data_IF_908528468598
#
_entry.id   IF_908528468598
#
_cell.length_a   1.000
_cell.length_b   1.000
_cell.length_c   1.000
_cell.angle_alpha   90.00
_cell.angle_beta   90.00
_cell.angle_gamma   90.00
#
_symmetry.space_group_name_H-M   'P 1'
#
loop_
_entity.id
_entity.type
_entity.pdbx_description
1 polymer ?
#
# COMPACT_ATOMS: atom_id res chain seq x y z
N UNK A 1 24.89 0.95 -0.61
CA UNK A 1 23.26 1.76 -0.88
C UNK A 1 23.85 3.09 -1.17
N UNK A 2 23.56 3.67 -1.92
CA UNK A 2 23.56 5.15 -2.23
C UNK A 2 22.07 5.27 -1.99
N UNK A 3 22.18 6.28 -0.38
CA UNK A 3 21.15 6.97 0.20
C UNK A 3 20.23 7.90 -1.15
N UNK A 4 18.86 7.25 -1.79
CA UNK A 4 18.44 8.48 -2.45
C UNK A 4 18.33 9.67 -1.86
N UNK A 5 17.83 9.61 -0.45
CA UNK A 5 17.88 10.90 0.27
C UNK A 5 19.33 11.81 0.37
N UNK A 6 20.54 11.36 -0.01
CA UNK A 6 21.85 12.00 -0.26
C UNK A 6 21.72 12.64 -1.07
N UNK A 7 21.29 12.13 -2.39
CA UNK A 7 20.74 12.69 -3.90
C UNK A 7 20.15 13.84 -4.09
N UNK A 8 18.70 13.24 -3.27
CA UNK A 8 17.84 14.28 -3.43
C UNK A 8 18.04 15.57 -3.14
N UNK A 9 19.01 15.35 -1.59
CA UNK A 9 19.26 16.54 -0.50
C UNK A 9 20.62 17.62 -0.68
N UNK A 10 21.66 17.11 -2.13
CA UNK A 10 22.74 17.80 -2.43
C UNK A 10 22.38 18.79 -3.58
N UNK A 11 21.30 18.61 -4.00
CA UNK A 11 20.88 19.56 -4.98
C UNK A 11 19.24 21.08 -4.02
N UNK A 12 19.20 22.17 -3.43
CA UNK A 12 18.74 22.69 -3.22
C UNK A 12 17.34 22.83 -3.71
N UNK A 13 16.08 21.53 -4.10
CA UNK A 13 14.99 21.66 -4.68
C UNK A 13 14.42 21.02 -3.94
N UNK A 14 13.46 21.76 -4.31
CA UNK A 14 12.13 21.16 -3.20
C UNK A 14 12.01 19.98 -3.67
N UNK A 15 11.52 18.51 -2.84
CA UNK A 15 11.60 17.26 -3.08
C UNK A 15 9.96 16.91 -3.51
N UNK A 16 9.64 16.43 -4.56
CA UNK A 16 7.88 15.79 -4.21
C UNK A 16 7.99 14.95 -3.31
N UNK A 17 6.80 15.45 -2.73
CA UNK A 17 6.31 13.92 -1.26
C UNK A 17 5.97 12.94 -1.87
N UNK A 18 5.63 12.76 -3.15
CA UNK A 18 4.76 12.00 -3.83
C UNK A 18 6.26 10.66 -4.47
N UNK A 19 7.43 11.72 -4.26
CA UNK A 19 8.65 10.50 -4.83
C UNK A 19 9.55 9.79 -3.74
N UNK A 20 8.73 9.97 -2.67
CA UNK A 20 9.26 9.07 -1.50
C UNK A 20 8.60 8.02 -1.45
N UNK A 21 9.16 6.65 -0.95
CA UNK A 21 9.28 4.97 -1.72
C UNK A 21 7.76 4.59 -0.45
N UNK A 22 8.21 5.40 0.87
CA UNK A 22 7.57 4.54 2.07
C UNK A 22 7.48 5.47 3.15
N UNK A 23 6.63 5.23 3.92
CA UNK A 23 6.32 6.29 5.44
C UNK A 23 7.61 6.11 5.96
N UNK A 24 8.59 5.41 6.05
CA UNK A 24 9.61 5.74 6.89
C UNK A 24 10.64 7.18 6.18
N UNK A 25 10.83 7.14 4.81
CA UNK A 25 11.60 8.03 4.62
C UNK A 25 10.54 9.30 4.45
N UNK A 26 9.21 9.34 4.30
CA UNK A 26 8.31 10.69 4.87
C UNK A 26 8.47 11.01 6.35
N UNK A 27 8.51 10.33 7.20
CA UNK A 27 9.00 10.27 8.68
C UNK A 27 10.09 11.21 8.95
N UNK A 28 11.55 10.63 8.18
CA UNK A 28 12.94 10.74 8.00
C UNK A 28 12.81 12.50 7.41
N UNK A 29 12.06 12.39 6.65
CA UNK A 29 11.63 14.21 6.40
C UNK A 29 11.69 15.02 7.00
N UNK A 30 10.37 14.38 7.48
CA UNK A 30 9.83 14.96 8.63
C UNK A 30 10.40 15.38 9.83
N UNK A 31 11.36 14.73 10.49
CA UNK A 31 12.19 14.78 11.37
C UNK A 31 13.06 16.00 10.61
N UNK A 32 13.37 15.53 9.78
CA UNK A 32 15.25 16.54 9.42
C UNK A 32 14.56 18.17 9.22
N UNK A 33 12.99 18.29 8.33
CA UNK A 33 12.59 19.57 8.30
C UNK A 33 12.63 20.51 9.95
N UNK A 34 11.85 19.23 10.69
CA UNK A 34 12.48 20.20 11.85
C UNK A 34 14.09 20.26 12.63
N UNK A 35 14.75 19.80 12.31
CA UNK A 35 16.21 19.97 12.71
C UNK A 35 16.75 20.91 11.67
N UNK A 36 16.42 21.21 10.64
CA UNK A 36 16.62 22.19 9.64
C UNK A 36 16.44 23.27 10.14
N UNK A 37 14.66 23.74 10.91
CA UNK A 37 14.23 24.52 11.43
C UNK A 37 15.35 24.71 12.82
N UNK A 38 15.24 23.93 13.35
CA UNK A 38 15.83 24.31 14.38
C UNK A 38 17.45 24.82 14.69
N UNK A 39 18.19 24.31 13.77
CA UNK A 39 19.79 24.29 13.68
C UNK A 39 20.19 25.23 12.46
N UNK A 40 18.97 25.91 11.10
CA UNK A 40 19.43 26.49 10.21
C UNK A 40 20.82 25.45 9.17
N UNK A 41 20.46 24.36 9.17
CA UNK A 41 21.66 23.36 9.04
C UNK A 41 20.82 22.80 7.39
N UNK A 42 19.72 23.62 6.74
CA UNK A 42 19.11 23.27 5.27
C UNK A 42 17.83 23.66 4.93
N UNK A 43 17.72 23.56 4.24
CA UNK A 43 16.16 23.56 3.51
C UNK A 43 15.00 23.65 4.42
N UNK A 44 14.15 24.76 4.90
CA UNK A 44 13.02 24.21 5.32
C UNK A 44 11.58 24.80 4.80
N UNK A 45 10.62 23.45 4.54
CA UNK A 45 9.35 24.11 3.69
C UNK A 45 8.12 23.74 4.44
N UNK A 46 7.98 24.91 5.08
CA UNK A 46 6.24 24.94 5.94
C UNK A 46 5.14 24.44 5.51
N UNK A 47 4.85 24.19 4.03
CA UNK A 47 3.57 22.87 3.62
C UNK A 47 4.18 21.83 3.62
N UNK A 48 5.36 21.35 3.05
CA UNK A 48 5.44 19.86 3.59
C UNK A 48 5.42 19.32 5.04
N UNK A 49 5.49 20.79 5.93
CA UNK A 49 5.58 19.85 7.06
C UNK A 49 4.14 19.66 7.65
N UNK A 50 3.24 20.68 7.24
CA UNK A 50 1.59 21.02 7.39
C UNK A 50 1.36 19.74 6.83
N UNK A 51 1.45 19.31 4.93
CA UNK A 51 1.05 17.82 4.79
C UNK A 51 1.30 16.82 5.37
N UNK A 52 2.80 16.47 5.80
CA UNK A 52 3.32 15.39 6.31
C UNK A 52 2.92 15.24 7.51
N UNK A 53 2.49 16.34 8.45
CA UNK A 53 1.93 16.42 9.58
C UNK A 53 0.44 15.84 9.66
N UNK A 54 -0.46 16.12 8.37
CA UNK A 54 -1.56 15.81 8.37
C UNK A 54 -1.77 14.78 7.66
N UNK A 55 -0.73 13.43 7.43
CA UNK A 55 -0.49 12.62 6.70
C UNK A 55 -0.57 11.69 7.77
N UNK A 56 0.36 11.87 9.01
CA UNK A 56 0.42 10.83 9.71
C UNK A 56 -0.01 10.97 10.92
N UNK A 57 -0.86 12.15 10.92
CA UNK A 57 -2.18 12.42 11.91
C UNK A 57 -3.14 11.56 11.59
N UNK A 58 -3.74 11.25 10.10
CA UNK A 58 -4.51 10.38 9.53
C UNK A 58 -5.08 9.04 10.17
N UNK A 59 -3.61 8.66 10.19
CA UNK A 59 -3.46 7.16 10.66
C UNK A 59 -3.64 6.89 12.38
N UNK A 60 -4.39 6.28 12.97
CA UNK A 60 -4.39 5.89 14.43
C UNK A 60 -3.71 5.81 15.21
N UNK A 61 -2.54 4.82 14.32
CA UNK A 61 -1.55 4.17 14.70
C UNK A 61 -0.38 5.18 14.85
N UNK A 62 -0.06 5.78 14.15
CA UNK A 62 1.32 6.38 13.78
C UNK A 62 1.15 7.56 14.41
N UNK A 63 -0.21 8.72 14.11
CA UNK A 63 -0.60 9.66 15.33
C UNK A 63 -0.23 9.47 17.12
N UNK A 64 -0.55 8.26 17.33
CA UNK A 64 -0.16 7.47 18.48
C UNK A 64 1.59 7.70 18.99
N UNK A 65 2.26 7.53 17.67
CA UNK A 65 4.13 7.40 18.29
C UNK A 65 4.41 9.11 17.67
N UNK A 66 3.78 9.81 17.02
CA UNK A 66 4.32 11.15 16.37
C UNK A 66 4.39 11.79 18.06
N UNK A 67 5.81 12.63 17.97
CA UNK A 67 6.13 13.54 19.00
C UNK A 67 5.15 14.64 19.38
N UNK A 68 4.42 14.67 20.58
CA UNK A 68 3.25 15.79 20.59
C UNK A 68 3.52 17.00 20.17
N UNK A 69 5.07 17.44 20.08
CA UNK A 69 4.56 18.87 19.38
C UNK A 69 4.63 18.88 17.90
N UNK A 70 4.99 18.03 17.03
CA UNK A 70 4.37 17.87 15.86
C UNK A 70 2.54 17.71 15.95
N UNK A 71 2.19 17.18 17.08
CA UNK A 71 0.69 16.68 16.95
C UNK A 71 0.33 18.67 17.36
N UNK A 72 1.03 19.11 18.25
CA UNK A 72 0.00 20.38 18.69
C UNK A 72 0.59 21.90 17.91
N UNK A 73 1.74 21.56 17.25
CA UNK A 73 2.34 22.84 16.26
C UNK A 73 2.32 22.68 14.95
N UNK A 74 1.09 23.48 14.11
CA UNK A 74 0.61 23.52 12.76
C UNK A 74 2.05 24.09 12.28
N UNK A 75 2.74 24.61 11.97
CA UNK A 75 3.52 25.52 11.33
C UNK A 75 4.87 24.79 11.75
N UNK A 76 5.96 25.22 10.96
CA UNK A 76 7.45 25.21 11.69
C UNK A 76 7.91 26.60 12.63
N UNK A 77 7.03 27.71 12.74
CA UNK A 77 7.62 28.89 13.44
C UNK A 77 7.00 28.70 14.44
N UNK A 78 5.90 28.29 14.97
CA UNK A 78 5.10 27.22 16.23
C UNK A 78 5.51 26.61 16.66
N UNK A 79 6.72 25.46 16.27
CA UNK A 79 7.29 24.17 16.53
C UNK A 79 8.91 25.39 16.92
N UNK A 80 9.78 26.63 16.17
CA UNK A 80 10.41 26.91 16.51
C UNK A 80 10.42 27.91 17.79
N UNK A 81 9.06 28.63 17.55
CA UNK A 81 9.12 28.99 19.25
C UNK A 81 9.48 27.97 20.31
N UNK A 82 9.09 27.31 20.44
CA UNK A 82 8.83 26.00 21.07
C UNK A 82 9.84 25.37 21.54
N UNK A 83 10.97 25.06 20.65
CA UNK A 83 12.41 23.98 20.58
C UNK A 83 13.25 24.96 21.05
N UNK A 84 13.52 26.65 20.54
CA UNK A 84 14.38 27.35 20.47
C UNK A 84 14.36 27.92 22.73
N UNK A 85 12.97 28.14 23.39
CA UNK A 85 12.90 28.61 24.72
C UNK A 85 13.47 26.90 25.36
N UNK A 86 13.02 26.05 24.65
CA UNK A 86 13.70 24.81 25.67
C UNK A 86 14.69 23.92 25.89
N UNK A 87 15.79 24.29 24.85
CA UNK A 87 17.03 24.22 24.34
C UNK A 87 17.82 24.87 23.68
N UNK A 88 18.42 25.49 24.53
CA UNK A 88 19.98 26.62 24.03
C UNK A 88 20.45 26.10 22.72
N UNK A 89 20.83 25.41 22.75
CA UNK A 89 22.32 25.08 22.09
C UNK A 89 21.43 23.84 20.64
N UNK A 90 22.36 23.95 19.39
CA UNK A 90 21.76 22.93 17.84
C UNK A 90 21.59 21.55 18.59
N UNK A 91 23.12 21.22 19.34
CA UNK A 91 23.29 19.80 19.80
C UNK A 91 22.04 19.56 20.27
N UNK A 92 21.37 20.00 21.46
CA UNK A 92 20.29 19.52 22.45
C UNK A 92 19.04 19.48 21.15
N UNK A 93 18.67 20.86 20.75
CA UNK A 93 17.68 20.41 19.90
C UNK A 93 17.86 19.15 18.67
N UNK A 94 18.97 18.90 18.30
CA UNK A 94 18.97 17.95 17.53
C UNK A 94 19.09 16.39 18.17
N UNK A 95 19.13 16.16 19.33
CA UNK A 95 18.84 15.10 19.47
C UNK A 95 17.98 15.00 20.53
N UNK A 96 17.25 16.16 20.93
CA UNK A 96 16.05 15.76 21.38
C UNK A 96 14.82 15.09 20.29
N UNK A 97 14.93 15.82 18.87
CA UNK A 97 13.94 15.50 18.01
C UNK A 97 14.61 14.17 17.69
N UNK A 98 15.70 14.02 17.58
CA UNK A 98 16.11 12.70 16.85
C UNK A 98 15.35 11.63 17.88
N UNK A 99 15.53 11.77 19.52
CA UNK A 99 14.85 10.82 20.34
C UNK A 99 13.58 10.29 20.48
N UNK A 100 12.83 11.70 20.37
CA UNK A 100 11.25 12.04 20.10
C UNK A 100 10.69 10.64 19.30
N UNK A 101 11.63 10.77 17.75
CA UNK A 101 11.03 10.54 16.88
C UNK A 101 11.51 8.87 16.61
N UNK A 102 12.27 8.27 17.61
CA UNK A 102 12.68 7.00 17.50
C UNK A 102 11.31 5.83 17.30
N UNK A 103 10.37 5.87 18.40
CA UNK A 103 9.34 4.89 18.51
C UNK A 103 8.33 4.88 17.02
N UNK A 104 8.27 6.48 16.31
CA UNK A 104 8.27 6.47 14.78
C UNK A 104 8.57 5.63 13.97
N UNK A 105 9.48 6.01 14.04
CA UNK A 105 10.84 5.59 13.06
C UNK A 105 10.93 4.22 13.24
N UNK A 106 11.27 3.43 14.02
CA UNK A 106 10.79 2.02 14.36
C UNK A 106 10.11 0.99 14.35
N UNK A 107 8.66 2.05 14.67
CA UNK A 107 7.78 1.37 14.08
C UNK A 107 7.69 1.15 12.39
N UNK A 108 7.92 2.15 11.76
CA UNK A 108 7.78 2.34 9.91
C UNK A 108 8.90 1.37 9.58
N UNK A 109 9.48 1.06 10.08
CA UNK A 109 11.08 0.42 9.78
C UNK A 109 10.86 -0.86 9.99
N UNK A 110 9.79 -1.70 11.00
CA UNK A 110 9.37 -2.79 11.12
C UNK A 110 8.12 -3.35 10.69
N UNK A 111 8.12 -2.19 10.28
CA UNK A 111 6.34 -2.52 9.19
C UNK A 111 6.43 -3.13 8.19
N UNK A 112 7.51 -3.04 7.51
CA UNK A 112 7.96 -3.48 5.81
C UNK A 112 8.03 -4.92 5.91
N UNK A 113 8.29 -5.75 6.70
CA UNK A 113 8.88 -6.90 6.32
C UNK A 113 7.44 -7.93 6.36
N UNK A 114 6.64 -7.54 5.85
CA UNK A 114 5.94 -8.99 4.95
C UNK A 114 6.91 -9.61 4.05
N UNK A 115 7.43 -10.27 4.09
CA UNK A 115 8.30 -10.77 2.69
C UNK A 115 7.41 -10.92 1.35
N UNK A 116 6.36 -11.34 2.11
CA UNK A 116 4.62 -11.31 0.83
C UNK A 116 5.20 -10.10 0.42
N UNK A 117 4.18 -8.92 0.91
CA UNK A 117 4.25 -7.80 0.54
C UNK A 117 5.27 -7.22 -0.63
N UNK A 118 7.02 -7.53 0.10
CA UNK A 118 7.87 -6.84 -0.86
C UNK A 118 8.08 -7.60 -1.89
N UNK A 119 7.57 -9.36 -1.55
CA UNK A 119 7.73 -9.97 -3.08
C UNK A 119 6.53 -9.32 -4.22
N UNK A 120 5.52 -9.47 -3.49
CA UNK A 120 4.22 -8.79 -4.60
C UNK A 120 4.57 -7.38 -5.08
N UNK A 121 5.22 -6.82 -4.72
CA UNK A 121 5.97 -4.99 -5.36
C UNK A 121 7.05 -5.36 -6.15
N UNK A 122 7.75 -5.81 -6.08
CA UNK A 122 8.51 -6.21 -6.97
C UNK A 122 8.56 -6.88 -8.20
N UNK A 123 7.37 -7.84 -8.07
CA UNK A 123 6.80 -8.69 -9.58
C UNK A 123 5.50 -7.47 -9.97
N UNK A 124 5.04 -7.09 -9.34
CA UNK A 124 4.18 -6.24 -9.78
C UNK A 124 4.77 -5.01 -10.43
N UNK A 125 5.83 -4.11 -10.22
CA UNK A 125 6.72 -3.60 -10.84
C UNK A 125 7.39 -3.83 -12.11
N UNK A 126 8.17 -5.34 -12.12
CA UNK A 126 8.31 -6.44 -13.72
C UNK A 126 7.45 -6.48 -14.34
N UNK A 127 5.92 -6.29 -14.04
CA UNK A 127 5.33 -6.60 -14.53
C UNK A 127 4.51 -5.49 -15.45
N UNK A 128 4.88 -4.34 -15.25
CA UNK A 128 5.18 -2.61 -15.90
C UNK A 128 3.65 -2.60 -16.20
N UNK A 129 2.49 -2.54 -15.14
CA UNK A 129 1.08 -2.01 -15.51
C UNK A 129 1.15 -1.50 -14.02
N UNK A 130 1.08 -0.01 -14.31
CA UNK A 130 1.07 1.12 -13.27
C UNK A 130 -0.42 1.13 -12.64
N UNK A 131 -1.20 0.66 -13.56
CA UNK A 131 -2.42 0.58 -12.76
C UNK A 131 -2.54 -0.40 -11.93
N UNK A 132 -1.94 -1.68 -12.19
CA UNK A 132 -1.98 -2.89 -10.88
C UNK A 132 -1.09 -2.36 -9.84
N UNK A 133 0.45 -2.16 -9.79
CA UNK A 133 0.59 -1.26 -8.99
C UNK A 133 -0.06 -0.27 -7.97
N UNK A 134 -0.72 0.39 -8.67
CA UNK A 134 -1.66 1.72 -8.25
C UNK A 134 -2.72 0.91 -7.01
N UNK A 135 -3.56 -0.04 -7.58
CA UNK A 135 -4.05 -0.78 -7.10
C UNK A 135 -3.92 -1.40 -6.23
N UNK A 136 -2.91 -2.41 -5.92
CA UNK A 136 -2.11 -2.74 -5.36
C UNK A 136 -1.67 -2.07 -3.76
N UNK A 137 -1.14 -0.61 -4.07
CA UNK A 137 -0.81 0.25 -2.90
C UNK A 137 -2.24 1.00 -2.34
N UNK A 138 -2.99 1.03 -3.31
CA UNK A 138 -4.34 1.62 -2.31
C UNK A 138 -5.03 0.62 -1.63
N UNK A 139 -4.92 -0.92 -2.30
CA UNK A 139 -5.42 -1.81 -1.46
C UNK A 139 -4.96 -1.64 -0.12
N UNK A 140 -3.51 -2.23 -0.16
CA UNK A 140 -2.60 -1.75 1.19
C UNK A 140 -2.91 -0.36 2.10
N UNK A 141 -2.88 0.60 1.63
CA UNK A 141 -3.41 2.19 2.09
C UNK A 141 -4.74 2.00 3.40
N UNK A 142 -6.04 1.22 2.68
CA UNK A 142 -7.40 0.94 2.87
C UNK A 142 -7.68 0.04 3.85
N UNK A 143 -6.87 -0.77 3.74
CA UNK A 143 -7.34 -2.28 4.49
C UNK A 143 -7.78 -1.43 5.94
N UNK A 144 -7.42 -0.97 6.65
CA UNK A 144 -7.52 -0.51 8.03
C UNK A 144 -8.49 0.31 8.29
N UNK A 145 -8.78 1.81 7.13
CA UNK A 145 -9.32 2.97 7.51
C UNK A 145 -10.50 2.39 6.37
N UNK A 146 -10.69 1.93 5.45
CA UNK A 146 -11.70 1.84 4.37
C UNK A 146 -12.09 0.05 4.18
N UNK A 147 -12.51 -0.63 4.77
CA UNK A 147 -12.20 -1.95 4.37
C UNK A 147 -13.12 -2.46 3.53
N UNK A 148 -14.28 -1.97 3.26
CA UNK A 148 -15.02 -2.12 2.27
C UNK A 148 -14.49 -1.64 0.80
N UNK A 149 -13.78 -0.49 0.74
CA UNK A 149 -12.94 0.29 -0.25
C UNK A 149 -11.52 -0.81 -0.59
N UNK A 150 -10.60 -1.55 0.31
CA UNK A 150 -9.86 -2.50 0.22
C UNK A 150 -10.30 -3.62 -0.44
N UNK A 151 -11.76 -4.62 -0.30
CA UNK A 151 -12.14 -5.35 -0.62
C UNK A 151 -12.41 -5.28 -2.15
N UNK A 152 -12.49 -3.83 -2.35
CA UNK A 152 -13.55 -3.68 -3.99
C UNK A 152 -11.98 -3.75 -4.86
N UNK A 153 -10.74 -2.63 -4.57
CA UNK A 153 -9.38 -2.88 -4.91
C UNK A 153 -8.97 -4.18 -5.17
N UNK A 154 -9.12 -4.87 -3.92
CA UNK A 154 -8.26 -5.98 -4.27
C UNK A 154 -9.16 -7.05 -5.57
N UNK A 155 -10.25 -7.07 -5.65
CA UNK A 155 -11.32 -7.56 -7.42
C UNK A 155 -10.85 -7.01 -8.06
N UNK A 156 -10.39 -5.37 -8.15
CA UNK A 156 -9.94 -4.98 -9.35
C UNK A 156 -8.08 -5.01 -9.77
N UNK A 157 -7.68 -5.57 -8.78
CA UNK A 157 -6.26 -5.99 -8.86
C UNK A 157 -5.74 -7.38 -9.16
N UNK A 158 -6.94 -8.26 -8.86
CA UNK A 158 -6.84 -9.55 -9.83
C UNK A 158 -7.95 -9.40 -10.88
N UNK A 159 -8.55 -8.46 -11.64
CA UNK A 159 -9.32 -8.38 -12.87
C UNK A 159 -8.21 -7.77 -13.34
N UNK A 160 -7.23 -6.91 -13.70
CA UNK A 160 -6.39 -5.86 -13.85
C UNK A 160 -5.55 -6.80 -14.37
N UNK A 161 -4.80 -7.70 -13.43
CA UNK A 161 -3.26 -8.53 -13.84
C UNK A 161 -4.80 -9.57 -14.54
N UNK A 162 -5.73 -10.09 -14.56
CA UNK A 162 -6.31 -11.44 -15.74
C UNK A 162 -6.00 -10.30 -16.69
N UNK A 163 -6.64 -9.33 -17.36
CA UNK A 163 -7.02 -8.59 -18.16
C UNK A 163 -6.03 -8.87 -19.23
N UNK A 164 -4.52 -8.05 -18.32
CA UNK A 164 -3.46 -7.92 -19.06
C UNK A 164 -2.47 -9.40 -19.33
N UNK A 165 -3.33 -9.84 -18.91
CA UNK A 165 -1.95 -11.40 -19.15
C UNK A 165 -2.79 -11.85 -20.32
N UNK A 166 -4.23 -12.07 -20.58
CA UNK A 166 -5.20 -12.53 -21.69
C UNK A 166 -4.83 -11.04 -22.94
N UNK A 167 -4.23 -9.83 -22.68
CA UNK A 167 -4.27 -8.64 -23.39
C UNK A 167 -2.63 -9.19 -24.31
N UNK A 168 -1.97 -9.30 -23.33
CA UNK A 168 -0.62 -10.05 -23.85
C UNK A 168 -0.55 -11.21 -24.62
N UNK A 169 -1.44 -12.62 -24.25
CA UNK A 169 -1.39 -13.77 -24.69
C UNK A 169 -2.52 -13.44 -26.45
N UNK A 170 -2.91 -12.19 -26.21
CA UNK A 170 -3.96 -11.43 -27.19
C UNK A 170 -5.04 -12.64 -27.59
N UNK A 171 -5.75 -13.29 -26.34
CA UNK A 171 -7.05 -14.26 -26.08
C UNK A 171 -7.95 -12.67 -26.05
N UNK A 172 -9.11 -13.01 -26.72
CA UNK A 172 -9.81 -12.18 -26.87
C UNK A 172 -11.27 -12.89 -25.52
N UNK A 173 -11.92 -11.57 -24.79
CA UNK A 173 -12.63 -11.90 -23.78
C UNK A 173 -13.91 -10.72 -23.92
N UNK A 174 -15.09 -11.53 -23.53
CA UNK A 174 -16.18 -10.44 -23.49
C UNK A 174 -16.14 -9.36 -22.41
N UNK A 175 -16.71 -8.06 -22.65
CA UNK A 175 -16.70 -6.71 -21.96
C UNK A 175 -17.78 -7.00 -20.84
N UNK A 176 -18.59 -8.26 -21.06
CA UNK A 176 -19.69 -8.53 -20.01
C UNK A 176 -19.32 -9.68 -18.64
N UNK A 177 -17.79 -10.04 -19.61
CA UNK A 177 -17.48 -11.69 -18.08
C UNK A 177 -17.35 -11.13 -16.87
N UNK A 178 -17.42 -11.90 -16.47
CA UNK A 178 -17.74 -11.82 -14.49
C UNK A 178 -16.24 -12.63 -14.38
N UNK A 179 -15.63 -11.68 -13.39
CA UNK A 179 -14.36 -12.20 -12.61
C UNK A 179 -13.61 -13.26 -13.11
N UNK A 180 -14.96 -14.57 -12.42
CA UNK A 180 -14.67 -16.25 -12.92
C UNK A 180 -14.27 -16.95 -14.00
N UNK A 181 -15.62 -15.74 -15.26
CA UNK A 181 -15.17 -16.28 -16.51
C UNK A 181 -13.33 -15.92 -17.05
N UNK A 182 -13.37 -14.78 -16.50
CA UNK A 182 -11.89 -14.65 -16.93
C UNK A 182 -10.90 -14.93 -16.91
N UNK A 183 -10.90 -15.22 -15.27
CA UNK A 183 -10.02 -16.64 -14.22
C UNK A 183 -10.43 -17.63 -15.58
N UNK A 184 -11.40 -18.45 -15.66
CA UNK A 184 -11.03 -19.16 -16.66
C UNK A 184 -10.05 -19.43 -18.00
N UNK A 185 -10.37 -18.39 -18.85
CA UNK A 185 -10.01 -18.16 -20.00
C UNK A 185 -8.03 -18.31 -19.83
N UNK A 186 -7.90 -17.53 -18.72
CA UNK A 186 -6.37 -17.39 -17.89
C UNK A 186 -5.96 -18.97 -17.35
N UNK A 187 -6.55 -19.16 -16.82
CA UNK A 187 -6.05 -20.40 -16.08
C UNK A 187 -6.24 -21.81 -17.11
N UNK A 188 -6.80 -21.41 -17.93
CA UNK A 188 -6.69 -22.46 -19.40
C UNK A 188 -5.70 -22.34 -20.31
N UNK A 189 -5.10 -21.08 -20.30
CA UNK A 189 -4.25 -20.89 -21.31
C UNK A 189 -2.46 -20.88 -20.44
N UNK A 190 -2.05 -21.05 -19.30
CA UNK A 190 -1.88 -20.78 -18.35
C UNK A 190 -1.05 -22.09 -17.72
N UNK A 191 -2.17 -23.33 -18.18
CA UNK A 191 -2.26 -24.75 -17.65
C UNK A 191 -2.28 -24.62 -16.01
N UNK A 192 -3.33 -24.06 -15.60
CA UNK A 192 -3.84 -24.51 -14.10
C UNK A 192 -5.26 -24.79 -14.21
N UNK A 193 -5.89 -25.01 -15.21
CA UNK A 193 -7.48 -25.62 -15.12
C UNK A 193 -7.14 -26.92 -14.06
N UNK A 194 -7.95 -27.22 -13.28
CA UNK A 194 -7.92 -28.80 -13.10
C UNK A 194 -8.30 -29.76 -13.99
N UNK A 195 -9.25 -29.61 -15.03
CA UNK A 195 -9.07 -30.85 -16.09
C UNK A 195 -7.95 -31.31 -16.87
N UNK A 196 -6.64 -30.07 -16.57
CA UNK A 196 -5.59 -30.22 -17.21
C UNK A 196 -4.34 -31.10 -16.50
N UNK A 197 -5.22 -31.40 -15.42
CA UNK A 197 -4.06 -32.27 -14.17
C UNK A 197 -4.23 -33.72 -14.03
N UNK A 198 -3.52 -34.73 -13.80
CA UNK A 198 -4.05 -35.95 -13.28
C UNK A 198 -3.88 -36.26 -11.90
N UNK A 199 -2.96 -35.24 -11.22
CA UNK A 199 -2.69 -35.81 -9.73
C UNK A 199 -3.77 -35.21 -9.17
N UNK A 200 -4.35 -35.48 -8.31
CA UNK A 200 -6.19 -35.07 -7.39
C UNK A 200 -5.32 -33.91 -6.42
N UNK A 201 -4.32 -33.90 -6.01
CA UNK A 201 -3.57 -32.90 -5.50
C UNK A 201 -3.80 -31.55 -5.72
N UNK A 202 -2.96 -31.59 -7.40
CA UNK A 202 -3.40 -30.33 -7.75
C UNK A 202 -4.73 -29.68 -8.26
N UNK A 203 -5.36 -30.79 -8.38
CA UNK A 203 -6.82 -30.32 -9.05
C UNK A 203 -7.40 -29.79 -7.67
N UNK A 204 -7.30 -30.21 -6.72
CA UNK A 204 -7.85 -29.29 -5.09
C UNK A 204 -7.13 -28.44 -5.14
N UNK A 205 -6.06 -27.86 -5.43
CA UNK A 205 -5.30 -26.61 -5.25
C UNK A 205 -6.10 -25.67 -6.48
N UNK A 206 -5.75 -25.95 -7.76
CA UNK A 206 -6.31 -25.06 -8.24
C UNK A 206 -7.87 -24.53 -7.97
N UNK A 207 -8.66 -25.88 -8.23
CA UNK A 207 -10.14 -25.62 -7.93
C UNK A 207 -10.52 -24.95 -6.24
N UNK A 208 -9.40 -24.75 -5.98
CA UNK A 208 -9.11 -24.11 -4.38
C UNK A 208 -8.84 -22.40 -5.00
N UNK A 209 -8.24 -21.93 -5.33
CA UNK A 209 -7.31 -20.90 -6.46
C UNK A 209 -9.04 -20.36 -6.86
N UNK A 210 -9.48 -20.86 -8.08
CA UNK A 210 -11.08 -20.62 -8.77
C UNK A 210 -11.62 -20.36 -8.09
N UNK A 211 -12.21 -21.00 -6.84
CA UNK A 211 -13.13 -20.90 -5.66
C UNK A 211 -12.83 -19.60 -5.21
N UNK A 212 -11.35 -18.89 -4.63
CA UNK A 212 -10.91 -17.71 -4.21
C UNK A 212 -10.98 -16.23 -5.16
N UNK A 213 -11.04 -16.93 -6.32
CA UNK A 213 -11.45 -15.81 -7.41
C UNK A 213 -12.97 -15.38 -7.34
N UNK A 214 -13.40 -16.63 -7.33
CA UNK A 214 -14.74 -16.85 -7.52
C UNK A 214 -15.22 -15.57 -6.21
N UNK A 215 -15.15 -16.41 -5.16
CA UNK A 215 -15.62 -15.39 -4.18
C UNK A 215 -15.21 -14.02 -3.74
N UNK A 216 -13.65 -13.54 -4.45
CA UNK A 216 -13.11 -12.19 -4.52
C UNK A 216 -14.44 -11.11 -5.43
N UNK A 217 -14.62 -11.82 -6.63
CA UNK A 217 -15.54 -11.36 -7.50
C UNK A 217 -16.79 -11.29 -7.05
N UNK A 218 -17.60 -11.75 -6.11
CA UNK A 218 -18.80 -12.21 -6.02
C UNK A 218 -18.84 -10.95 -4.25
N UNK A 219 -17.83 -11.05 -3.45
CA UNK A 219 -17.87 -10.36 -2.43
C UNK A 219 -18.42 -8.80 -2.52
N UNK A 220 -18.23 -8.01 -3.60
CA UNK A 220 -19.49 -6.70 -4.18
C UNK A 220 -20.36 -6.88 -4.30
N UNK A 221 -21.08 -8.05 -4.74
CA UNK A 221 -22.46 -8.61 -5.02
C UNK A 221 -23.19 -8.27 -3.83
N UNK A 222 -23.13 -8.67 -2.69
CA UNK A 222 -23.25 -9.14 -1.01
C UNK A 222 -23.74 -7.30 -1.00
N UNK A 223 -22.70 -6.38 -1.81
CA UNK A 223 -22.34 -4.68 -0.62
C UNK A 223 -22.68 -3.67 -1.43
N UNK A 224 -22.47 -4.13 -2.84
CA UNK A 224 -23.35 -3.02 -3.82
C UNK A 224 -24.46 -3.02 -4.13
N UNK A 225 -26.03 -4.20 -4.16
CA UNK A 225 -26.72 -3.94 -4.03
C UNK A 225 -27.69 -3.55 -2.97
N UNK A 226 -27.04 -3.33 -2.10
CA UNK A 226 -27.78 -2.30 -0.64
C UNK A 226 -28.57 -1.12 -0.99
N UNK A 227 -28.81 -1.28 -1.98
CA UNK A 227 -29.35 0.10 -2.36
C UNK A 227 -31.33 0.07 -2.58
N UNK A 228 -31.26 -1.01 -1.71
CA UNK A 228 -33.23 -0.85 -1.63
C UNK A 228 -33.19 -2.32 -1.85
N UNK A 229 -33.29 -3.27 -0.82
CA UNK A 229 -34.57 -3.89 -0.21
C UNK A 229 -34.30 -4.83 0.96
N UNK A 230 -34.69 -4.95 1.97
CA UNK A 230 -35.57 -5.58 2.88
C UNK A 230 -34.87 -6.01 4.14
N UNK A 231 -34.63 -6.51 5.12
CA UNK A 231 -34.40 -6.71 6.65
C UNK A 231 -33.36 -8.45 6.27
N UNK A 232 -32.44 -8.06 4.95
CA UNK A 232 -31.05 -8.69 5.16
C UNK A 232 -29.93 -8.03 5.96
N UNK A 233 -28.99 -9.09 7.31
CA UNK A 233 -28.56 -8.50 7.96
C UNK A 233 -27.12 -8.19 7.13
N UNK A 234 -27.13 -6.38 6.77
CA UNK A 234 -25.99 -6.04 6.49
C UNK A 234 -24.75 -6.33 7.59
N UNK A 235 -23.78 -7.55 6.95
CA UNK A 235 -22.56 -7.36 7.41
C UNK A 235 -21.28 -6.49 6.75
N UNK A 236 -21.12 -5.25 7.55
CA UNK A 236 -20.11 -4.30 7.70
C UNK A 236 -18.09 -5.33 7.48
N UNK A 237 -18.00 -5.42 6.28
CA UNK A 237 -16.70 -5.84 6.62
C UNK A 237 -15.90 -5.21 7.53
N UNK A 238 -14.99 -5.72 8.40
CA UNK A 238 -14.02 -5.37 9.25
C UNK A 238 -12.36 -5.41 8.97
N UNK A 239 -11.52 -4.58 9.35
CA UNK A 239 -10.02 -4.72 8.68
C UNK A 239 -9.60 -6.11 8.77
N UNK A 240 -10.14 -7.17 9.34
CA UNK A 240 -9.45 -8.65 9.13
C UNK A 240 -9.82 -9.41 7.87
N UNK A 241 -11.21 -8.85 7.65
CA UNK A 241 -12.02 -9.18 6.16
C UNK A 241 -11.01 -9.04 4.92
N UNK A 242 -10.77 -7.26 5.21
CA UNK A 242 -10.07 -6.66 4.00
C UNK A 242 -8.31 -7.02 4.01
N UNK A 243 -8.17 -7.54 5.23
CA UNK A 243 -6.59 -8.24 5.13
C UNK A 243 -6.75 -9.20 4.25
N UNK A 244 -7.49 -10.21 4.45
CA UNK A 244 -7.28 -11.46 4.30
C UNK A 244 -7.85 -11.05 2.40
N UNK A 245 -9.01 -10.39 2.07
CA UNK A 245 -8.99 -10.44 0.62
C UNK A 245 -7.72 -9.34 -0.33
N UNK A 246 -7.33 -8.57 0.69
CA UNK A 246 -6.17 -8.20 0.12
C UNK A 246 -4.74 -8.96 0.13
N UNK A 247 -4.86 -10.12 0.98
CA UNK A 247 -3.47 -11.24 1.08
C UNK A 247 -3.72 -11.83 0.12
N UNK A 248 -5.09 -12.53 -0.13
CA UNK A 248 -5.73 -13.32 -0.92
C UNK A 248 -5.80 -12.92 -2.19
N UNK A 249 -5.80 -11.90 -2.93
CA UNK A 249 -6.08 -11.05 -4.28
C UNK A 249 -4.53 -10.72 -4.49
N UNK A 250 -3.81 -10.42 -3.65
CA UNK A 250 -2.13 -9.96 -3.83
C UNK A 250 -1.36 -11.81 -4.37
N UNK A 251 -1.76 -12.26 -3.42
CA UNK A 251 -1.75 -13.60 -4.00
C UNK A 251 -1.43 -14.31 -5.10
N UNK A 252 -3.08 -14.47 -5.30
CA UNK A 252 -3.22 -14.87 -6.70
C UNK A 252 -2.61 -13.97 -7.44
N UNK A 253 -2.58 -12.84 -7.50
CA UNK A 253 -2.02 -12.00 -8.64
C UNK A 253 -0.08 -12.23 -9.01
N UNK A 254 0.09 -12.28 -7.84
CA UNK A 254 1.61 -12.62 -7.83
C UNK A 254 1.97 -14.06 -8.32
N UNK A 255 1.18 -15.17 -7.95
CA UNK A 255 1.01 -16.66 -8.57
C UNK A 255 1.19 -16.22 -10.20
N UNK A 256 -0.08 -16.07 -10.76
CA UNK A 256 -0.41 -16.01 -11.92
C UNK A 256 0.68 -15.34 -12.45
N UNK A 257 1.00 -13.82 -12.13
CA UNK A 257 2.07 -12.98 -12.83
C UNK A 257 3.70 -14.02 -13.03
N UNK A 258 3.84 -14.31 -12.15
CA UNK A 258 5.18 -15.47 -12.25
C UNK A 258 4.76 -16.45 -13.16
N UNK A 259 3.81 -17.35 -12.64
CA UNK A 259 3.41 -18.17 -14.29
C UNK A 259 3.55 -18.07 -15.30
N UNK A 260 2.92 -16.76 -15.55
CA UNK A 260 2.76 -16.53 -17.49
C UNK A 260 4.14 -15.68 -17.60
N UNK A 261 5.38 -15.57 -16.80
CA UNK A 261 6.34 -14.80 -16.83
C UNK A 261 7.40 -16.45 -17.31
N UNK A 262 7.47 -17.27 -16.67
CA UNK A 262 8.07 -18.64 -16.66
C UNK A 262 7.30 -19.56 -18.25
N UNK A 263 5.85 -19.13 -18.41
CA UNK A 263 5.44 -19.90 -19.33
C UNK A 263 5.72 -19.23 -20.83
N UNK A 264 7.24 -18.24 -20.64
CA UNK A 264 7.60 -17.58 -22.20
C UNK A 264 8.80 -18.12 -22.04
#
# INVERSE_FOLDING_TARGET
>A
MNNILDNLLKENKKPNLEDFINDFEKAEYLQKLLINMSTNDGPTHDDHYAELRRYFMKNAKTKQLLPRYVIDKRDLSQFWQFIKNKFPSYAERREFIWNDFNKLLEHLENQEDSPLIGSIDENLRIFNSEHVLNYWNTAIERKENDPEGAITISRTLVEGVLKNILDEKNINYSKNANLHDIYKLVANELYLSPEQHNLQLFKQILGGCSSIVNGLGNLRNIHGDAHGKGKVRYYKPSSRHAELAVNLAGSMSLFLIQTHRNDG
#
